data_IF_782617901871
#
_entry.id   IF_782617901871
#
_cell.length_a   1.000
_cell.length_b   1.000
_cell.length_c   1.000
_cell.angle_alpha   90.00
_cell.angle_beta   90.00
_cell.angle_gamma   90.00
#
_symmetry.space_group_name_H-M   'P 1'
#
loop_
_entity.id
_entity.type
_entity.pdbx_description
1 polymer ?
#
# COMPACT_ATOMS: atom_id res chain seq x y z
N UNK A 1 -19.85 1.38 1.77
CA UNK A 1 -21.10 1.98 0.54
C UNK A 1 -22.19 2.63 1.52
N UNK A 2 -21.37 3.17 2.76
CA UNK A 2 -21.89 4.04 3.43
C UNK A 2 -21.68 5.96 2.64
N UNK A 3 -22.13 6.58 3.10
CA UNK A 3 -22.95 7.61 2.40
C UNK A 3 -21.31 8.58 2.99
N UNK A 4 -20.59 8.83 2.33
CA UNK A 4 -19.68 9.46 3.00
C UNK A 4 -19.70 10.99 2.95
N UNK A 5 -19.21 11.81 3.54
CA UNK A 5 -19.03 13.25 3.31
C UNK A 5 -17.69 13.51 2.72
N UNK A 6 -18.15 13.70 1.55
CA UNK A 6 -17.31 13.90 0.10
C UNK A 6 -17.80 15.38 -0.21
N UNK A 7 -16.93 16.45 -0.75
CA UNK A 7 -17.63 17.63 -1.60
C UNK A 7 -16.06 17.95 -2.69
N UNK A 8 -16.09 19.28 -3.27
CA UNK A 8 -15.43 19.69 -4.46
C UNK A 8 -14.53 20.10 -3.79
N UNK A 9 -13.55 20.07 -2.78
CA UNK A 9 -12.49 20.35 -2.02
C UNK A 9 -11.96 19.45 -1.42
N UNK A 10 -12.64 18.30 -1.56
CA UNK A 10 -11.48 16.87 -1.01
C UNK A 10 -10.84 16.65 -2.44
N UNK A 11 -9.78 16.10 -2.11
CA UNK A 11 -8.87 15.00 -2.94
C UNK A 11 -8.68 13.73 -2.20
N UNK A 12 -9.51 12.78 -2.97
CA UNK A 12 -9.92 11.51 -3.16
C UNK A 12 -8.05 10.55 -3.84
N UNK A 13 -7.37 9.62 -2.98
CA UNK A 13 -6.26 8.67 -3.65
C UNK A 13 -7.02 7.73 -3.39
N UNK A 14 -7.00 7.22 -5.03
CA UNK A 14 -7.62 5.27 -5.10
C UNK A 14 -6.31 4.66 -5.17
N UNK A 15 -6.41 3.75 -4.78
CA UNK A 15 -5.35 2.87 -4.93
C UNK A 15 -5.76 1.06 -4.78
N UNK A 16 -5.12 0.97 -5.90
CA UNK A 16 -5.53 -0.56 -6.65
C UNK A 16 -4.21 -1.13 -7.47
N UNK A 17 -4.23 -2.09 -6.68
CA UNK A 17 -3.20 -3.40 -8.11
C UNK A 17 -3.08 -3.31 -8.98
N UNK A 18 -5.04 -3.87 -9.30
CA UNK A 18 -5.18 -4.29 -10.54
C UNK A 18 -5.66 -3.31 -11.62
N UNK A 19 -6.45 -2.57 -10.78
CA UNK A 19 -7.09 -0.99 -11.06
C UNK A 19 -8.37 -1.71 -11.90
N UNK A 20 -9.06 -3.06 -11.46
CA UNK A 20 -10.55 -3.24 -11.92
C UNK A 20 -11.48 -3.75 -10.79
N UNK A 21 -10.99 -3.50 -9.37
CA UNK A 21 -11.83 -3.16 -8.27
C UNK A 21 -12.83 -2.73 -8.09
N UNK A 22 -14.19 -3.59 -8.69
CA UNK A 22 -15.58 -3.12 -8.34
C UNK A 22 -15.89 -1.96 -7.80
N UNK A 23 -15.22 -2.43 -6.54
CA UNK A 23 -15.82 -1.79 -5.32
C UNK A 23 -15.08 -0.22 -5.08
N UNK A 24 -14.01 -0.38 -5.77
CA UNK A 24 -13.52 0.64 -5.67
C UNK A 24 -13.30 2.07 -6.62
N UNK A 25 -13.87 0.68 -8.10
CA UNK A 25 -14.55 1.77 -8.72
C UNK A 25 -15.49 2.43 -8.78
N UNK A 26 -16.34 1.86 -7.90
CA UNK A 26 -17.39 2.75 -7.35
C UNK A 26 -17.82 3.75 -6.49
N UNK A 27 -16.75 3.92 -5.73
CA UNK A 27 -16.12 4.32 -4.86
C UNK A 27 -15.46 5.86 -5.54
N UNK A 28 -14.71 5.63 -6.48
CA UNK A 28 -14.10 6.66 -7.25
C UNK A 28 -14.96 7.42 -8.09
N UNK A 29 -15.81 6.80 -8.62
CA UNK A 29 -17.43 6.96 -9.49
C UNK A 29 -18.18 7.87 -8.24
N UNK A 30 -18.47 7.50 -7.45
CA UNK A 30 -19.69 8.32 -6.09
C UNK A 30 -18.26 9.60 -6.00
N UNK A 31 -17.49 9.38 -5.18
CA UNK A 31 -16.45 10.57 -5.27
C UNK A 31 -16.40 11.71 -6.31
N UNK A 32 -16.33 11.12 -7.71
CA UNK A 32 -16.13 12.38 -9.03
C UNK A 32 -17.60 12.99 -9.05
N UNK A 33 -18.98 12.35 -8.80
CA UNK A 33 -20.11 12.39 -8.87
C UNK A 33 -19.85 13.72 -7.94
N UNK A 34 -19.71 13.62 -6.51
CA UNK A 34 -19.81 14.78 -5.44
C UNK A 34 -18.48 15.99 -5.90
N UNK A 35 -17.82 16.25 -6.83
CA UNK A 35 -16.89 16.63 -7.61
C UNK A 35 -15.57 16.54 -6.66
N UNK A 36 -14.87 15.53 -5.99
CA UNK A 36 -13.95 15.66 -5.72
C UNK A 36 -12.64 15.48 -6.53
N UNK A 37 -11.54 16.05 -6.36
CA UNK A 37 -10.38 15.64 -7.66
C UNK A 37 -9.70 13.98 -6.91
N UNK A 38 -9.74 13.69 -8.43
CA UNK A 38 -9.26 12.07 -7.37
C UNK A 38 -8.16 11.57 -7.95
N UNK A 39 -6.73 11.08 -7.59
CA UNK A 39 -5.89 10.83 -7.88
C UNK A 39 -5.57 9.30 -7.68
N UNK A 40 -4.99 9.02 -8.67
CA UNK A 40 -5.21 7.49 -8.68
C UNK A 40 -3.92 6.72 -8.82
N UNK A 41 -3.41 5.66 -7.86
CA UNK A 41 -2.07 4.90 -7.74
C UNK A 41 -2.18 3.48 -7.83
N UNK A 42 -2.03 3.01 -9.03
CA UNK A 42 -2.71 1.47 -9.88
C UNK A 42 -1.02 0.70 -10.35
N UNK A 43 -1.39 -0.07 -10.28
CA UNK A 43 0.02 -1.03 -10.99
C UNK A 43 -0.60 -1.20 -12.51
N UNK A 44 -1.82 -1.89 -13.00
CA UNK A 44 -2.05 -1.70 -14.58
C UNK A 44 -2.24 -1.02 -14.88
N UNK A 45 -1.69 -0.52 -15.99
CA UNK A 45 -1.54 0.17 -17.10
C UNK A 45 -2.78 -0.10 -17.64
N UNK A 46 -3.43 1.44 -18.12
CA UNK A 46 -4.55 1.40 -18.89
C UNK A 46 -5.89 0.69 -18.10
N UNK A 47 -6.26 0.37 -17.26
CA UNK A 47 -7.16 -0.28 -16.56
C UNK A 47 -8.24 0.56 -16.06
N UNK A 48 -9.29 0.08 -15.50
CA UNK A 48 -10.54 0.67 -15.24
C UNK A 48 -10.19 2.50 -13.96
N UNK A 49 -9.72 1.56 -12.89
CA UNK A 49 -9.65 2.92 -12.47
C UNK A 49 -8.77 3.94 -12.76
N UNK A 50 -7.51 3.68 -13.58
CA UNK A 50 -6.46 4.61 -13.99
C UNK A 50 -7.31 5.95 -15.01
N UNK A 51 -8.42 5.61 -15.75
CA UNK A 51 -9.14 6.09 -16.86
C UNK A 51 -10.34 7.21 -15.91
N UNK A 52 -10.55 6.33 -14.61
CA UNK A 52 -11.66 7.16 -13.76
C UNK A 52 -11.28 8.30 -13.35
N UNK A 53 -9.90 8.16 -12.76
CA UNK A 53 -9.11 9.12 -11.77
C UNK A 53 -9.10 10.68 -13.07
N UNK A 54 -8.55 11.79 -12.24
CA UNK A 54 -8.10 12.92 -13.21
C UNK A 54 -6.79 12.98 -13.72
N UNK A 55 -6.06 11.99 -12.24
CA UNK A 55 -4.70 12.39 -12.78
C UNK A 55 -4.04 10.72 -11.97
N UNK A 56 -2.84 10.18 -11.97
CA UNK A 56 -2.50 9.48 -11.14
C UNK A 56 -1.23 8.87 -11.31
N UNK A 57 -0.54 7.88 -10.54
CA UNK A 57 1.26 7.45 -10.70
C UNK A 57 0.87 6.13 -10.77
N UNK A 58 1.20 5.50 -11.81
CA UNK A 58 1.59 3.68 -11.92
C UNK A 58 2.79 3.56 -11.08
N UNK A 59 2.93 2.23 -10.34
CA UNK A 59 3.88 1.81 -9.35
C UNK A 59 4.61 0.54 -9.68
N UNK A 60 4.66 0.60 -11.24
CA UNK A 60 5.40 -0.47 -12.06
C UNK A 60 6.18 -1.88 -11.90
N UNK A 61 5.61 -2.26 -10.65
CA UNK A 61 6.30 -3.22 -9.80
C UNK A 61 6.36 -4.81 -11.10
N UNK A 62 5.69 -4.75 -12.18
CA UNK A 62 5.01 -5.57 -13.24
C UNK A 62 4.13 -6.79 -12.61
N UNK A 63 3.37 -7.28 -12.92
CA UNK A 63 2.50 -8.46 -12.75
C UNK A 63 2.91 -9.27 -11.44
N UNK A 64 1.84 -9.15 -10.55
CA UNK A 64 1.57 -10.04 -9.15
C UNK A 64 0.58 -11.65 -10.06
N UNK A 65 1.71 -12.41 -9.78
CA UNK A 65 1.03 -13.92 -9.83
C UNK A 65 0.37 -14.82 -8.87
N UNK A 66 0.63 -13.98 -7.69
CA UNK A 66 0.11 -14.41 -6.87
C UNK A 66 -1.81 -13.88 -6.55
N UNK A 67 -2.46 -14.79 -5.48
CA UNK A 67 -3.81 -13.65 -5.28
C UNK A 67 -3.46 -12.86 -4.50
N UNK A 68 -2.50 -13.13 -3.60
CA UNK A 68 -2.06 -12.43 -2.19
C UNK A 68 -0.49 -11.14 -2.91
N UNK A 69 -1.38 -9.93 -3.10
CA UNK A 69 -0.55 -8.87 -3.25
C UNK A 69 0.44 -8.59 -2.50
N UNK A 70 1.86 -8.49 -2.57
CA UNK A 70 2.52 -8.57 -1.56
C UNK A 70 3.96 -7.17 -2.44
N UNK A 71 4.52 -7.28 -3.74
CA UNK A 71 5.58 -6.19 -4.08
C UNK A 71 4.56 -4.92 -4.35
N UNK A 72 3.17 -5.13 -4.50
CA UNK A 72 2.37 -3.72 -5.28
C UNK A 72 2.33 -3.06 -3.99
N UNK A 73 1.65 -3.70 -2.31
CA UNK A 73 1.77 -2.79 -1.28
C UNK A 73 3.09 -2.21 -0.73
N UNK A 74 4.30 -2.88 -1.09
CA UNK A 74 5.58 -2.19 -1.13
C UNK A 74 5.51 -0.89 -2.35
N UNK A 75 5.22 -0.87 -3.49
CA UNK A 75 5.47 -0.27 -3.97
C UNK A 75 4.45 0.95 -3.98
N UNK A 76 3.20 0.67 -3.66
CA UNK A 76 2.02 1.80 -2.86
C UNK A 76 2.93 2.60 -1.95
N UNK A 77 3.00 2.13 -0.77
CA UNK A 77 4.00 2.72 0.13
C UNK A 77 4.73 3.33 -0.08
N UNK A 78 6.14 3.03 -1.05
CA UNK A 78 6.95 3.91 -1.91
C UNK A 78 6.31 5.50 -2.51
N UNK A 79 5.53 5.10 -3.07
CA UNK A 79 4.97 6.33 -3.83
C UNK A 79 4.00 7.25 -3.15
N UNK A 80 3.27 6.78 -2.04
CA UNK A 80 2.61 7.15 -1.37
C UNK A 80 3.78 7.94 -0.56
N UNK A 81 4.92 7.78 -0.19
CA UNK A 81 6.07 8.17 0.44
C UNK A 81 5.91 9.44 -0.40
N UNK A 82 6.74 9.09 -1.71
CA UNK A 82 6.87 10.16 -2.44
C UNK A 82 5.92 11.28 -2.81
N UNK A 83 4.99 10.93 -2.72
CA UNK A 83 3.71 11.80 -2.43
C UNK A 83 4.05 12.76 -1.75
N UNK A 84 3.49 12.41 -0.56
CA UNK A 84 3.91 13.04 0.92
C UNK A 84 5.05 14.13 0.85
N UNK A 85 6.32 13.32 0.77
CA UNK A 85 7.40 14.25 0.43
C UNK A 85 7.71 15.34 -0.74
N UNK A 86 6.62 15.42 -1.67
CA UNK A 86 6.35 16.10 -2.70
C UNK A 86 5.68 17.40 -2.49
N UNK A 87 4.12 16.91 -1.46
CA UNK A 87 3.34 17.80 -1.26
C UNK A 87 3.96 18.68 0.17
N UNK A 88 5.23 18.26 0.66
CA UNK A 88 5.72 18.58 1.92
C UNK A 88 6.60 19.72 1.62
N UNK A 89 7.71 18.92 0.16
CA UNK A 89 8.41 20.30 -0.05
C UNK A 89 7.13 21.42 -0.60
N UNK A 90 6.50 21.20 -1.34
CA UNK A 90 5.60 22.29 -2.41
C UNK A 90 5.22 23.27 -1.19
N UNK A 91 4.29 22.92 0.27
CA UNK A 91 3.87 23.50 1.50
C UNK A 91 4.24 24.05 1.83
N UNK A 92 6.37 23.91 1.93
CA UNK A 92 6.71 24.10 2.89
C UNK A 92 6.76 23.75 4.21
N UNK A 93 6.51 22.33 4.35
CA UNK A 93 6.00 22.42 5.64
C UNK A 93 7.33 20.74 6.36
N UNK A 94 8.03 21.05 5.87
CA UNK A 94 9.43 20.28 5.85
C UNK A 94 10.80 21.20 5.55
N UNK A 95 11.56 21.11 6.63
CA UNK A 95 12.96 21.90 5.96
C UNK A 95 14.13 20.83 4.96
N UNK A 96 14.72 21.51 4.03
CA UNK A 96 14.86 20.55 3.20
C UNK A 96 16.12 19.57 3.57
N UNK A 97 16.66 20.00 4.89
CA UNK A 97 17.75 18.91 5.10
C UNK A 97 17.03 17.34 5.67
N UNK A 98 16.17 18.00 6.55
CA UNK A 98 15.12 16.25 6.19
C UNK A 98 14.38 15.73 5.21
N UNK A 99 14.29 16.47 4.27
CA UNK A 99 13.73 16.19 3.10
C UNK A 99 14.71 15.57 2.00
N UNK A 100 16.03 16.40 2.26
CA UNK A 100 17.17 15.24 1.68
C UNK A 100 17.63 13.97 1.94
N UNK A 101 17.33 14.28 3.68
CA UNK A 101 18.21 12.77 4.04
C UNK A 101 16.87 11.85 4.09
N UNK A 102 15.23 11.70 3.87
CA UNK A 102 14.97 10.53 3.73
C UNK A 102 14.67 10.39 2.19
N UNK A 103 15.10 11.23 1.21
CA UNK A 103 15.03 11.07 -0.36
C UNK A 103 16.21 9.44 -0.41
N UNK A 104 17.56 10.51 0.45
CA UNK A 104 18.76 9.40 0.24
C UNK A 104 18.05 8.07 0.90
N UNK A 105 17.74 7.92 2.16
CA UNK A 105 17.18 6.73 3.36
C UNK A 105 16.38 6.20 1.56
N UNK A 106 15.07 6.79 1.23
CA UNK A 106 14.14 5.87 -0.01
C UNK A 106 15.02 5.25 -1.03
N UNK A 107 16.45 5.83 -1.22
CA UNK A 107 17.17 5.73 -1.90
C UNK A 107 17.69 4.27 -1.62
N UNK A 108 18.22 3.91 -0.54
CA UNK A 108 18.69 2.68 -0.32
C UNK A 108 17.57 1.51 0.68
N UNK A 109 16.51 2.08 -0.08
CA UNK A 109 15.63 0.94 0.56
C UNK A 109 16.03 -0.83 -0.22
N UNK A 110 16.18 -0.25 -1.66
CA UNK A 110 16.52 -1.73 -2.43
C UNK A 110 17.62 -2.54 -2.17
N UNK A 111 18.35 -2.06 -1.04
CA UNK A 111 19.35 -2.58 -0.57
C UNK A 111 18.83 -3.07 0.95
N UNK A 112 18.76 -2.64 1.83
CA UNK A 112 18.00 -3.07 2.80
C UNK A 112 17.05 -4.21 2.34
N UNK A 113 15.96 -3.90 1.12
CA UNK A 113 15.04 -5.34 0.87
C UNK A 113 16.36 -6.48 0.65
N UNK A 114 17.22 -6.01 -0.24
CA UNK A 114 17.90 -7.39 -0.42
C UNK A 114 18.49 -8.18 0.61
N UNK A 115 19.03 -7.47 1.90
CA UNK A 115 19.38 -8.15 3.18
C UNK A 115 18.25 -9.04 3.86
N UNK A 116 16.94 -8.57 4.23
CA UNK A 116 15.90 -8.90 4.40
C UNK A 116 15.57 -10.26 3.79
N UNK A 117 15.40 -10.18 2.21
CA UNK A 117 15.13 -11.66 2.13
C UNK A 117 16.48 -12.47 1.77
N UNK A 118 17.26 -12.37 2.47
CA UNK A 118 18.46 -13.53 2.85
C UNK A 118 17.94 -14.27 4.39
N UNK A 119 17.12 -13.39 4.72
CA UNK A 119 16.44 -14.25 6.37
C UNK A 119 15.78 -15.33 5.72
N UNK A 120 15.27 -15.63 3.84
CA UNK A 120 14.10 -16.58 3.74
C UNK A 120 14.19 -18.06 3.85
N UNK A 121 15.65 -18.56 4.23
CA UNK A 121 15.46 -19.77 4.91
C UNK A 121 15.08 -20.02 6.00
N UNK A 122 15.81 -18.81 7.04
CA UNK A 122 15.12 -19.06 8.53
C UNK A 122 14.06 -18.73 8.63
N UNK A 123 13.35 -18.04 7.81
CA UNK A 123 11.73 -18.07 8.40
C UNK A 123 11.21 -19.05 7.57
N UNK A 124 11.97 -19.81 6.67
CA UNK A 124 10.79 -20.81 6.29
C UNK A 124 11.22 -22.23 7.21
N UNK A 125 12.28 -22.43 8.01
CA UNK A 125 12.63 -22.91 8.87
C UNK A 125 11.82 -22.66 10.23
N UNK A 126 11.63 -21.64 11.09
CA UNK A 126 10.84 -21.25 11.26
C UNK A 126 9.36 -21.44 11.43
N UNK A 127 8.67 -21.61 10.52
CA UNK A 127 7.74 -22.01 9.84
C UNK A 127 6.94 -22.80 10.07
N UNK A 128 8.19 -24.27 10.34
CA UNK A 128 7.53 -25.84 10.31
C UNK A 128 7.04 -25.77 11.76
N UNK A 129 7.80 -25.00 12.68
CA UNK A 129 7.52 -25.37 14.20
C UNK A 129 6.11 -24.83 14.39
N UNK A 130 5.62 -24.09 13.48
CA UNK A 130 4.21 -23.37 13.98
C UNK A 130 3.16 -23.93 12.75
N UNK A 131 3.66 -25.19 12.24
CA UNK A 131 2.50 -26.00 11.24
C UNK A 131 1.22 -26.11 11.50
N UNK A 132 0.59 -26.89 12.81
CA UNK A 132 -0.29 -26.81 13.64
C UNK A 132 -0.48 -25.91 14.64
N UNK A 133 -0.44 -24.64 14.38
CA UNK A 133 -1.03 -23.54 14.72
C UNK A 133 -2.49 -22.72 13.69
N UNK A 134 -3.73 -22.43 14.58
CA UNK A 134 -4.51 -22.08 14.12
C UNK A 134 -4.96 -20.89 14.26
N UNK A 135 -3.87 -19.92 14.89
CA UNK A 135 -4.35 -18.53 15.37
C UNK A 135 -3.22 -17.91 15.49
N UNK A 136 -2.80 -16.88 14.71
CA UNK A 136 -1.79 -15.65 14.41
C UNK A 136 -2.42 -14.84 15.22
N UNK A 137 -1.15 -13.96 15.66
CA UNK A 137 -1.23 -12.43 16.36
C UNK A 137 0.06 -11.54 15.68
N UNK A 138 -0.33 -10.59 15.10
CA UNK A 138 0.92 -9.64 14.11
C UNK A 138 0.69 -8.44 15.47
N UNK A 139 1.62 -8.19 15.89
CA UNK A 139 1.97 -7.01 17.01
C UNK A 139 2.92 -6.21 15.73
N UNK A 140 2.34 -5.01 16.24
CA UNK A 140 2.73 -3.96 15.09
C UNK A 140 2.85 -2.14 16.07
N UNK A 141 3.52 -1.19 16.56
CA UNK A 141 3.35 -0.43 17.15
C UNK A 141 3.61 0.99 16.02
N UNK A 142 2.90 2.12 15.93
CA UNK A 142 2.91 2.84 15.24
C UNK A 142 3.15 2.85 13.68
N UNK A 143 3.71 3.44 13.26
CA UNK A 143 4.05 3.22 11.91
C UNK A 143 3.77 1.53 10.95
N UNK A 144 4.19 0.61 12.18
CA UNK A 144 4.14 -1.38 11.98
C UNK A 144 2.71 -1.37 12.32
N UNK A 145 2.01 -0.67 12.86
CA UNK A 145 0.90 -1.62 13.44
C UNK A 145 -0.21 -1.79 11.67
N UNK A 146 -0.03 -0.62 10.64
CA UNK A 146 -0.55 -0.88 8.83
C UNK A 146 0.15 -2.26 8.71
N UNK A 147 1.28 -2.30 9.09
CA UNK A 147 1.81 -3.71 8.40
C UNK A 147 2.05 -5.03 8.77
N UNK A 148 1.59 -4.92 10.47
CA UNK A 148 1.09 -6.02 11.31
C UNK A 148 -0.25 -6.33 10.58
N UNK A 149 -1.24 -5.37 9.89
CA UNK A 149 -2.25 -5.79 9.75
C UNK A 149 -2.31 -6.19 8.33
N UNK A 150 -1.39 -5.87 7.33
CA UNK A 150 -1.18 -6.19 6.15
C UNK A 150 -0.37 -8.13 5.70
N UNK A 151 0.57 -8.07 7.25
CA UNK A 151 0.75 -9.29 7.52
C UNK A 151 -0.30 -10.56 7.43
N UNK A 152 -1.24 -10.07 9.19
CA UNK A 152 -2.01 -10.47 8.97
C UNK A 152 -3.22 -10.86 7.80
N UNK A 153 -3.24 -10.26 6.86
CA UNK A 153 -4.35 -9.89 6.28
C UNK A 153 -3.72 -11.58 4.70
N UNK A 154 -2.06 -11.37 4.93
CA UNK A 154 -1.67 -12.17 4.04
C UNK A 154 -1.98 -13.20 4.22
N UNK A 155 -1.22 -14.09 5.73
CA UNK A 155 -1.73 -15.04 6.14
C UNK A 155 -3.09 -15.83 6.01
N UNK A 156 -4.21 -14.92 6.13
CA UNK A 156 -5.48 -15.40 6.27
C UNK A 156 -5.49 -16.02 4.47
N UNK A 157 -5.08 -14.74 3.79
CA UNK A 157 -5.79 -14.84 2.08
C UNK A 157 -4.88 -16.18 1.97
N UNK A 158 -3.88 -16.47 1.75
CA UNK A 158 -2.83 -17.89 1.86
C UNK A 158 -3.32 -18.81 2.61
N UNK A 159 -3.65 -19.02 3.59
CA UNK A 159 -3.18 -20.46 4.57
C UNK A 159 -5.66 -20.88 5.37
N UNK A 160 -5.89 -19.41 5.22
CA UNK A 160 -7.19 -20.00 5.22
C UNK A 160 -6.99 -19.47 7.27
N UNK A 161 -5.76 -19.63 7.80
CA UNK A 161 -5.66 -19.08 9.16
C UNK A 161 -6.01 -17.84 9.51
N UNK A 162 -6.64 -17.97 11.13
CA UNK A 162 -7.00 -17.02 11.78
C UNK A 162 -5.96 -16.22 12.05
N UNK A 163 -6.23 -14.92 11.38
CA UNK A 163 -4.75 -13.87 11.79
C UNK A 163 -5.35 -12.44 12.49
N UNK A 164 -5.23 -11.99 12.76
CA UNK A 164 -5.15 -10.45 13.42
C UNK A 164 -4.01 -9.90 13.39
N UNK A 165 -4.23 -8.44 13.35
CA UNK A 165 -2.92 -7.36 13.90
C UNK A 165 -3.85 -6.80 15.06
N UNK A 166 -2.72 -6.49 16.00
CA UNK A 166 -2.53 -5.67 16.98
C UNK A 166 -1.52 -4.29 17.02
N UNK A 167 -1.83 -3.04 17.80
CA UNK A 167 -1.27 -2.00 17.91
C UNK A 167 -0.20 -2.35 19.20
#
# INVERSE_FOLDING_TARGET
YRDPVIDSNDVVIAISQSGETADTLAAVELARNRGAFIYGICNAVGSSIPRATHTGSYIHVGPEIGVASTKAFTGQVTVLTMLALTLAKEKKTMDEGQYLAIVKELGHIPDKMKEVLKLNDRIAELSKIFTYAHNFIYLGRGYSYPVALEGALKLKEISYIHAEGYP
#
